data_IF_060633152267
#
_entry.id   IF_060633152267
#
_cell.length_a   1.000
_cell.length_b   1.000
_cell.length_c   1.000
_cell.angle_alpha   90.00
_cell.angle_beta   90.00
_cell.angle_gamma   90.00
#
_symmetry.space_group_name_H-M   'P 1'
#
loop_
_entity.id
_entity.type
_entity.pdbx_description
1 polymer ?
#
# COMPACT_ATOMS: atom_id res chain seq x y z
N UNK A 1 -13.76 -21.69 -10.40
CA UNK A 1 -14.11 -21.61 -9.06
C UNK A 1 -13.94 -19.78 -8.91
N UNK A 2 -14.65 -18.61 -8.49
CA UNK A 2 -13.88 -17.44 -8.38
C UNK A 2 -13.14 -17.57 -7.07
N UNK A 3 -12.14 -16.93 -7.25
CA UNK A 3 -10.80 -17.01 -6.01
C UNK A 3 -11.39 -15.23 -5.48
N UNK A 4 -11.62 -15.19 -3.82
CA UNK A 4 -12.31 -14.48 -3.10
C UNK A 4 -10.46 -14.02 -2.35
N UNK A 5 -10.64 -12.31 -2.44
CA UNK A 5 -9.23 -12.15 -1.96
C UNK A 5 -9.44 -11.06 -0.82
N UNK A 6 -8.96 -11.33 0.53
CA UNK A 6 -8.56 -10.75 0.93
C UNK A 6 -8.39 -9.38 1.09
N UNK A 7 -8.99 -8.10 1.46
CA UNK A 7 -8.47 -6.78 1.19
C UNK A 7 -9.09 -5.47 1.72
N UNK A 8 -8.58 -4.33 1.85
CA UNK A 8 -8.86 -3.35 2.70
C UNK A 8 -8.95 -2.43 1.78
N UNK A 9 -9.82 -1.23 1.94
CA UNK A 9 -9.93 -0.03 0.99
C UNK A 9 -9.90 1.24 1.88
N UNK A 10 -8.73 1.85 1.53
CA UNK A 10 -8.63 3.16 2.82
C UNK A 10 -7.37 4.09 2.45
N UNK A 11 -7.46 5.06 3.07
CA UNK A 11 -6.12 6.06 2.96
C UNK A 11 -4.68 5.36 3.17
N UNK A 12 -3.74 5.34 2.51
CA UNK A 12 -1.96 5.44 2.43
C UNK A 12 -1.52 6.90 3.01
N UNK A 13 -0.56 6.82 3.44
CA UNK A 13 0.47 8.39 3.46
C UNK A 13 1.62 7.53 2.55
N UNK A 14 1.35 8.43 1.80
CA UNK A 14 3.04 8.69 0.70
C UNK A 14 3.83 9.76 1.46
N UNK A 15 4.92 9.66 1.80
CA UNK A 15 6.07 9.62 2.59
C UNK A 15 7.04 9.77 1.93
N UNK A 16 7.92 10.82 1.72
CA UNK A 16 9.55 10.73 1.43
C UNK A 16 10.43 10.42 2.05
N UNK A 17 9.80 9.92 3.73
CA UNK A 17 10.98 10.20 4.74
C UNK A 17 10.67 8.51 5.03
N UNK A 18 11.66 7.14 4.71
CA UNK A 18 11.32 5.96 4.81
C UNK A 18 12.01 5.77 6.07
N UNK A 19 13.25 6.51 6.54
CA UNK A 19 13.66 6.75 8.06
C UNK A 19 13.44 8.13 8.72
N UNK A 20 12.46 7.84 9.41
CA UNK A 20 11.78 8.87 10.42
C UNK A 20 12.39 8.86 11.73
N UNK A 21 12.98 10.05 11.88
CA UNK A 21 13.54 10.75 13.10
C UNK A 21 12.57 10.67 14.37
N UNK A 22 11.63 11.02 14.16
CA UNK A 22 9.97 10.57 14.95
C UNK A 22 10.13 9.35 14.98
N UNK A 23 9.52 8.63 15.88
CA UNK A 23 9.63 7.22 16.03
C UNK A 23 8.16 7.18 16.94
N UNK A 24 7.72 8.43 16.98
CA UNK A 24 5.99 8.42 17.05
C UNK A 24 5.50 8.40 15.53
N UNK A 25 5.63 8.99 14.62
CA UNK A 25 5.14 9.14 12.99
C UNK A 25 4.20 8.47 12.88
N UNK A 26 4.33 7.51 13.43
CA UNK A 26 3.39 6.13 12.28
C UNK A 26 2.25 5.97 13.30
N UNK A 27 2.38 6.12 14.77
CA UNK A 27 1.57 6.13 15.44
C UNK A 27 0.12 7.13 15.64
N UNK A 28 1.01 8.61 15.23
CA UNK A 28 0.23 9.47 14.96
C UNK A 28 -0.98 9.24 13.36
N UNK A 29 -0.10 8.83 12.70
CA UNK A 29 -1.26 8.22 11.22
C UNK A 29 -1.99 6.92 11.26
N UNK A 30 -1.41 6.07 11.93
CA UNK A 30 -2.14 4.71 12.35
C UNK A 30 -3.53 5.45 12.99
N UNK A 31 -3.63 6.60 13.97
CA UNK A 31 -4.62 7.50 14.86
C UNK A 31 -5.56 8.24 13.78
N UNK A 32 -4.91 8.10 12.51
CA UNK A 32 -5.92 8.74 11.78
C UNK A 32 -6.68 8.03 10.80
N UNK A 33 -6.45 6.71 10.76
CA UNK A 33 -7.07 5.52 10.04
C UNK A 33 -6.71 5.45 8.63
N UNK A 34 -5.03 6.20 8.74
CA UNK A 34 -4.17 5.67 7.79
C UNK A 34 -3.79 3.53 7.52
N UNK A 35 -3.98 3.47 6.56
CA UNK A 35 -3.85 1.37 6.71
C UNK A 35 -2.34 1.40 6.28
N UNK A 36 -1.40 2.30 5.40
CA UNK A 36 -0.01 2.07 5.59
C UNK A 36 0.57 2.89 5.43
N UNK A 37 1.66 2.79 4.94
CA UNK A 37 2.80 3.53 4.63
C UNK A 37 3.66 2.88 3.29
N UNK A 38 3.69 4.14 2.01
CA UNK A 38 4.34 3.72 0.51
C UNK A 38 4.72 5.38 0.54
N UNK A 39 5.15 5.57 -0.93
CA UNK A 39 5.94 6.82 -1.13
C UNK A 39 5.48 7.22 -2.75
N UNK A 40 4.38 6.95 -3.20
CA UNK A 40 4.39 6.75 -4.81
C UNK A 40 2.89 7.64 -4.99
N UNK A 41 1.69 7.07 -4.02
CA UNK A 41 0.79 6.92 -4.58
C UNK A 41 0.16 8.66 -4.84
N UNK A 42 0.38 9.30 -3.96
CA UNK A 42 0.15 10.97 -3.89
C UNK A 42 0.46 11.43 -5.22
N UNK A 43 1.83 11.42 -5.56
CA UNK A 43 2.51 11.85 -6.84
C UNK A 43 1.68 11.37 -8.08
N UNK A 44 1.51 9.84 -7.87
CA UNK A 44 0.48 8.79 -8.93
C UNK A 44 -0.64 9.75 -9.32
N UNK A 45 -1.44 10.01 -7.76
CA UNK A 45 -3.35 10.57 -8.75
C UNK A 45 -2.76 11.63 -8.54
N UNK A 46 -2.17 12.90 -8.43
CA UNK A 46 -2.28 14.30 -8.80
C UNK A 46 -1.60 14.26 -10.24
N UNK A 47 -0.74 13.79 -10.69
CA UNK A 47 -0.39 13.12 -12.45
C UNK A 47 -1.46 12.91 -13.07
N UNK A 48 -1.92 11.77 -12.99
CA UNK A 48 -3.57 11.24 -13.14
C UNK A 48 -4.50 12.05 -13.54
N UNK A 49 -4.48 12.92 -11.91
CA UNK A 49 -6.12 14.13 -12.03
C UNK A 49 -5.64 15.32 -13.33
N UNK A 50 -4.30 15.15 -13.37
CA UNK A 50 -3.65 16.72 -13.89
C UNK A 50 -3.23 16.33 -15.34
N UNK A 51 -3.12 14.90 -16.14
CA UNK A 51 -3.18 14.30 -17.06
C UNK A 51 -4.94 13.67 -17.77
N UNK A 52 -5.65 13.81 -16.97
CA UNK A 52 -6.94 13.39 -17.47
C UNK A 52 -7.11 12.07 -18.02
N UNK A 53 -6.23 10.84 -16.84
CA UNK A 53 -6.31 9.39 -16.77
C UNK A 53 -6.72 9.29 -15.60
N UNK A 54 -7.16 7.56 -15.73
CA UNK A 54 -7.14 6.59 -14.55
C UNK A 54 -6.49 6.31 -13.73
N UNK A 55 -6.45 6.47 -12.51
CA UNK A 55 -4.98 5.50 -11.83
C UNK A 55 -5.35 4.98 -10.68
N UNK A 56 -5.18 3.86 -10.11
CA UNK A 56 -5.14 3.30 -8.52
C UNK A 56 -4.07 2.15 -8.21
N UNK A 57 -4.24 2.85 -6.83
CA UNK A 57 -2.73 2.04 -6.05
C UNK A 57 -3.32 0.86 -5.32
N UNK A 58 -2.77 -0.62 -5.80
CA UNK A 58 -2.77 -1.57 -5.29
C UNK A 58 -1.55 -2.16 -4.73
N UNK A 59 -1.78 -2.14 -3.04
CA UNK A 59 -0.25 -2.68 -2.12
C UNK A 59 -0.41 -4.13 -1.59
N UNK A 60 0.60 -5.04 -1.48
CA UNK A 60 0.91 -5.86 -1.11
C UNK A 60 1.60 -5.19 0.73
N UNK A 61 0.87 -5.68 1.82
CA UNK A 61 1.93 -5.80 3.17
C UNK A 61 3.09 -6.42 3.00
N UNK A 62 4.07 -5.75 3.09
CA UNK A 62 5.30 -6.27 3.12
C UNK A 62 5.76 -6.63 4.69
N UNK A 63 5.51 -5.47 5.40
CA UNK A 63 6.16 -5.28 7.09
C UNK A 63 4.84 -4.91 7.43
N UNK A 64 5.05 -4.78 9.19
CA UNK A 64 4.09 -4.55 10.04
C UNK A 64 5.03 -3.88 11.26
N UNK A 65 4.85 -2.18 10.72
CA UNK A 65 5.66 -1.63 11.51
C UNK A 65 5.41 -1.05 12.59
N UNK A 66 4.37 -1.29 13.88
CA UNK A 66 3.76 -2.03 14.78
C UNK A 66 4.46 -2.98 15.58
N UNK A 67 4.86 -4.13 14.80
CA UNK A 67 4.62 -5.15 15.53
C UNK A 67 5.86 -5.95 15.32
N UNK A 68 6.71 -5.58 13.99
CA UNK A 68 8.13 -5.54 13.75
C UNK A 68 8.82 -6.78 12.85
N UNK A 69 7.33 -7.01 12.45
CA UNK A 69 7.46 -8.00 11.41
C UNK A 69 7.48 -8.07 10.10
N UNK A 70 8.33 -9.18 9.21
CA UNK A 70 8.31 -8.87 7.70
C UNK A 70 8.27 -10.30 7.26
N UNK A 71 7.40 -9.98 6.51
CA UNK A 71 7.28 -11.11 5.44
C UNK A 71 8.91 -12.19 5.28
N UNK A 72 8.32 -13.37 4.79
CA UNK A 72 9.27 -14.04 4.24
C UNK A 72 9.47 -14.20 2.52
N UNK A 73 10.28 -13.95 1.69
CA UNK A 73 10.72 -14.14 0.39
C UNK A 73 9.59 -15.06 -0.33
N UNK A 74 9.23 -16.13 0.25
CA UNK A 74 7.95 -16.62 -0.10
C UNK A 74 6.73 -16.55 0.07
N UNK A 75 6.04 -15.78 1.30
CA UNK A 75 4.70 -15.10 1.03
C UNK A 75 5.14 -13.47 0.47
N UNK A 76 5.87 -13.29 0.68
CA UNK A 76 5.92 -12.13 -0.66
C UNK A 76 5.40 -12.47 -2.15
N UNK A 77 6.05 -13.46 -2.51
CA UNK A 77 5.86 -14.36 -3.76
C UNK A 77 4.19 -13.80 -3.94
N UNK A 78 4.20 -15.21 -2.87
CA UNK A 78 2.19 -15.03 -3.15
C UNK A 78 1.73 -14.24 -2.99
N UNK A 79 1.70 -13.06 -1.78
CA UNK A 79 0.96 -12.51 -2.19
C UNK A 79 1.12 -11.10 -3.10
N UNK A 80 2.31 -11.15 -3.60
CA UNK A 80 2.70 -10.29 -5.44
C UNK A 80 1.36 -10.81 -6.17
N UNK A 81 1.93 -12.23 -6.50
CA UNK A 81 0.78 -12.84 -7.07
C UNK A 81 -0.36 -12.84 -7.59
N UNK A 82 -1.32 -12.73 -6.19
CA UNK A 82 -2.34 -12.30 -5.97
C UNK A 82 -3.32 -10.86 -6.01
N UNK A 83 -2.16 -9.85 -6.10
CA UNK A 83 -1.98 -8.74 -5.71
C UNK A 83 -2.04 -8.34 -7.53
N UNK A 84 -1.02 -8.59 -8.59
CA UNK A 84 -1.01 -8.82 -10.07
C UNK A 84 -2.75 -9.88 -10.73
N UNK A 85 -2.80 -10.47 -10.05
CA UNK A 85 -4.27 -10.79 -10.57
C UNK A 85 -5.17 -9.79 -10.45
N UNK A 86 -5.43 -9.10 -9.54
CA UNK A 86 -6.50 -8.42 -9.19
C UNK A 86 -5.91 -7.08 -10.32
N UNK A 87 -4.60 -6.59 -10.30
CA UNK A 87 -4.50 -5.49 -10.76
C UNK A 87 -5.15 -6.11 -12.31
N UNK A 88 -4.71 -6.82 -13.02
CA UNK A 88 -4.70 -7.70 -14.52
C UNK A 88 -6.22 -8.10 -14.61
N UNK A 89 -7.19 -7.88 -13.58
CA UNK A 89 -8.37 -8.00 -13.51
C UNK A 89 -9.46 -6.26 -13.84
N UNK A 90 -8.62 -5.64 -14.02
CA UNK A 90 -9.04 -4.50 -13.67
C UNK A 90 -9.04 -3.58 -14.91
N UNK A 91 -8.19 -3.92 -15.47
CA UNK A 91 -7.55 -3.79 -17.15
C UNK A 91 -8.46 -4.32 -18.44
#
# INVERSE_FOLDING_TARGET
MTKVYSHHVGNVLSSDIFYNADTTASERWMRMGILGVEMESAALYMNAIYAGVEALGVFTVSDHLIHETSTTPEERERAFTDMIEIALSLV
#
